data_IF_376261705336
#
_entry.id   IF_376261705336
#
_cell.length_a   1.000
_cell.length_b   1.000
_cell.length_c   1.000
_cell.angle_alpha   90.00
_cell.angle_beta   90.00
_cell.angle_gamma   90.00
#
_symmetry.space_group_name_H-M   'P 1'
#
loop_
_entity.id
_entity.type
_entity.pdbx_description
1 polymer ?
#
# COMPACT_ATOMS: atom_id res chain seq x y z
N UNK A 1 -15.12 27.20 5.31
CA UNK A 1 -14.65 27.22 3.80
C UNK A 1 -13.25 26.78 3.56
N UNK A 2 -12.35 26.31 4.26
CA UNK A 2 -11.06 25.83 4.54
C UNK A 2 -11.05 24.21 3.63
N UNK A 3 -12.06 23.32 4.04
CA UNK A 3 -12.18 21.99 3.76
C UNK A 3 -11.48 21.47 2.06
N UNK A 4 -11.86 22.21 1.27
CA UNK A 4 -11.94 22.47 -0.37
C UNK A 4 -10.72 22.52 -1.03
N UNK A 5 -10.34 23.52 -0.71
CA UNK A 5 -9.09 23.93 -0.71
C UNK A 5 -8.05 22.75 0.10
N UNK A 6 -8.30 22.32 1.27
CA UNK A 6 -7.13 21.01 1.79
C UNK A 6 -7.07 20.28 0.52
N UNK A 7 -8.32 19.42 0.69
CA UNK A 7 -8.65 18.51 -0.35
C UNK A 7 -7.91 18.56 -1.95
N UNK A 8 -7.96 19.95 -2.18
CA UNK A 8 -7.52 19.76 -3.70
C UNK A 8 -5.70 20.21 -3.32
N UNK A 9 -5.44 20.19 -2.62
CA UNK A 9 -3.76 20.57 -2.00
C UNK A 9 -3.66 19.02 -2.54
N UNK A 10 -4.41 18.22 -1.25
CA UNK A 10 -3.64 16.66 -1.23
C UNK A 10 -3.89 15.79 -2.61
N UNK A 11 -5.08 16.00 -3.29
CA UNK A 11 -4.85 15.57 -4.21
C UNK A 11 -3.78 16.05 -5.88
N UNK A 12 -3.75 17.60 -5.86
CA UNK A 12 -2.31 18.07 -6.55
C UNK A 12 -1.27 17.38 -6.29
N UNK A 13 -0.66 17.22 -4.87
CA UNK A 13 0.32 16.15 -4.84
C UNK A 13 0.36 15.35 -4.92
N UNK A 14 -0.53 14.58 -4.71
CA UNK A 14 -0.76 12.79 -5.18
C UNK A 14 -0.29 12.68 -6.57
N UNK A 15 -1.12 13.88 -7.44
CA UNK A 15 -0.51 13.59 -8.89
C UNK A 15 0.74 13.99 -9.04
N UNK A 16 1.20 14.86 -8.64
CA UNK A 16 2.36 15.15 -8.91
C UNK A 16 3.14 14.31 -8.78
N UNK A 17 3.14 13.43 -7.27
CA UNK A 17 4.18 12.39 -6.99
C UNK A 17 3.72 11.23 -8.09
N UNK A 18 2.78 10.79 -8.28
CA UNK A 18 2.60 9.66 -9.53
C UNK A 18 3.61 9.90 -10.51
N UNK A 19 3.73 11.55 -11.17
CA UNK A 19 4.22 11.96 -12.52
C UNK A 19 5.55 12.14 -12.69
N UNK A 20 5.85 12.34 -10.92
CA UNK A 20 7.71 13.05 -10.76
C UNK A 20 8.36 11.73 -9.82
N UNK A 21 7.64 10.95 -9.80
CA UNK A 21 7.72 9.49 -8.49
C UNK A 21 8.21 9.65 -7.67
N UNK A 22 8.20 10.80 -6.50
CA UNK A 22 8.50 11.80 -5.53
C UNK A 22 7.94 11.76 -4.54
N UNK A 23 6.61 10.61 -4.37
CA UNK A 23 5.91 10.04 -2.97
C UNK A 23 7.14 10.09 -1.94
N UNK A 24 8.24 9.30 -1.81
CA UNK A 24 9.04 9.50 -0.83
C UNK A 24 9.80 11.13 -0.15
N UNK A 25 9.89 11.79 -0.79
CA UNK A 25 10.34 12.95 -0.52
C UNK A 25 8.81 14.09 0.12
N UNK A 26 7.63 13.92 -0.09
CA UNK A 26 6.27 14.60 0.15
C UNK A 26 5.96 14.19 1.42
N UNK A 27 6.39 12.70 1.50
CA UNK A 27 5.71 11.58 2.73
C UNK A 27 5.07 12.50 4.01
N UNK A 28 6.49 13.30 5.00
CA UNK A 28 5.51 13.97 5.61
C UNK A 28 4.63 15.36 5.24
N UNK A 29 4.64 15.89 4.28
CA UNK A 29 3.85 16.72 4.24
C UNK A 29 3.08 16.46 3.57
N UNK A 30 2.69 14.93 3.43
CA UNK A 30 1.43 14.48 2.99
C UNK A 30 0.72 13.99 4.23
N UNK A 31 1.46 13.18 4.98
CA UNK A 31 0.86 13.00 6.39
C UNK A 31 0.11 13.91 7.06
N UNK A 32 0.79 15.53 7.43
CA UNK A 32 0.46 16.73 7.91
C UNK A 32 -0.55 16.86 7.26
N UNK A 33 -0.96 17.47 6.24
CA UNK A 33 -2.10 17.78 5.44
C UNK A 33 -3.48 16.78 5.54
N UNK A 34 -2.99 15.37 5.13
CA UNK A 34 -4.51 14.38 5.60
C UNK A 34 -4.68 14.23 7.44
N UNK A 35 -3.91 14.46 8.20
CA UNK A 35 -3.79 15.07 9.41
C UNK A 35 -5.30 15.94 9.79
N UNK A 36 -5.04 16.79 9.03
CA UNK A 36 -5.48 18.39 9.02
C UNK A 36 -7.30 17.98 8.38
N UNK A 37 -7.41 17.20 7.55
CA UNK A 37 -8.85 16.77 7.32
C UNK A 37 -9.93 16.26 8.13
N UNK A 38 -11.09 17.03 7.84
CA UNK A 38 -11.99 16.91 9.14
C UNK A 38 -12.23 15.50 9.08
N UNK A 39 -12.73 14.84 10.49
CA UNK A 39 -13.47 13.74 10.29
C UNK A 39 -15.25 14.00 10.70
N UNK A 40 -15.93 13.56 9.69
CA UNK A 40 -17.33 13.49 9.72
C UNK A 40 -18.31 12.97 9.08
N UNK A 41 -19.45 12.97 8.76
CA UNK A 41 -20.15 12.71 8.16
C UNK A 41 -20.09 12.74 6.75
N UNK A 42 -20.39 12.06 5.49
CA UNK A 42 -19.79 12.34 4.63
C UNK A 42 -18.45 11.73 4.24
N UNK A 43 -17.73 12.05 2.36
CA UNK A 43 -16.83 11.03 2.00
C UNK A 43 -15.57 10.92 3.07
N UNK A 44 -14.92 9.79 3.55
CA UNK A 44 -13.72 9.82 4.20
C UNK A 44 -12.50 10.07 3.00
N UNK A 45 -12.04 11.16 2.74
CA UNK A 45 -11.13 11.63 2.19
C UNK A 45 -10.03 11.36 2.62
N UNK A 46 -9.75 10.81 3.86
CA UNK A 46 -8.55 10.28 4.11
C UNK A 46 -8.14 8.57 3.93
N UNK A 47 -9.12 7.98 3.54
CA UNK A 47 -9.26 6.44 3.13
C UNK A 47 -9.25 6.94 1.72
N UNK A 48 -10.06 7.80 0.85
CA UNK A 48 -9.98 7.89 -0.36
C UNK A 48 -8.53 8.09 -0.95
N UNK A 49 -7.94 9.10 0.10
CA UNK A 49 -5.88 9.37 -0.80
C UNK A 49 -5.59 8.31 -0.06
N UNK A 50 -5.24 7.43 0.60
CA UNK A 50 -4.58 6.47 1.24
C UNK A 50 -4.42 4.97 -0.02
N UNK A 51 -6.35 5.10 -0.29
CA UNK A 51 -6.57 4.33 -1.44
C UNK A 51 -5.99 4.58 -3.04
N UNK A 52 -6.04 5.84 -2.93
CA UNK A 52 -5.41 6.44 -4.52
C UNK A 52 -3.75 6.16 -4.21
N UNK A 53 -2.80 6.23 -3.55
CA UNK A 53 -1.29 6.09 -2.86
C UNK A 53 -1.30 4.65 -3.14
N UNK A 54 -2.25 3.40 -2.98
CA UNK A 54 -1.70 2.01 -2.80
C UNK A 54 -2.28 1.62 -4.07
N UNK A 55 -2.95 2.39 -5.16
CA UNK A 55 -3.39 2.24 -6.61
C UNK A 55 -2.46 2.53 -7.80
N UNK A 56 -1.39 3.89 -7.34
CA UNK A 56 -1.28 4.53 -8.33
C UNK A 56 0.52 4.10 -8.40
N UNK A 57 0.68 4.40 -6.43
CA UNK A 57 2.06 4.26 -6.40
C UNK A 57 2.98 2.84 -6.59
N UNK A 58 3.89 2.68 -6.60
CA UNK A 58 5.19 1.41 -6.38
C UNK A 58 5.43 0.88 -5.02
N UNK A 59 4.85 -0.68 -5.43
CA UNK A 59 4.82 -1.01 -3.63
C UNK A 59 5.73 -0.81 -2.72
N UNK A 60 7.16 -0.34 -2.96
CA UNK A 60 8.12 0.20 -2.16
C UNK A 60 8.21 1.55 -1.30
N UNK A 61 7.70 2.14 -2.31
CA UNK A 61 6.77 3.74 -2.29
C UNK A 61 5.83 3.67 -1.35
N UNK A 62 4.68 2.95 -1.54
CA UNK A 62 3.79 3.01 -0.49
C UNK A 62 4.20 2.29 0.90
N UNK A 63 5.38 1.10 0.82
CA UNK A 63 5.24 0.66 2.05
C UNK A 63 5.96 1.85 2.56
N UNK A 64 7.17 2.23 2.39
CA UNK A 64 7.96 3.26 2.93
C UNK A 64 7.01 4.28 3.39
N UNK A 65 6.13 5.13 2.47
CA UNK A 65 5.51 5.85 3.50
C UNK A 65 4.28 5.19 4.39
N UNK A 66 3.60 4.03 4.10
CA UNK A 66 3.15 3.62 5.24
C UNK A 66 3.51 3.59 6.80
N UNK A 67 5.18 3.26 6.35
CA UNK A 67 6.14 3.72 7.76
C UNK A 67 6.56 4.97 8.30
N UNK A 68 6.15 5.66 7.25
CA UNK A 68 6.46 7.25 7.77
C UNK A 68 5.14 7.61 8.87
N UNK A 69 3.55 7.09 8.19
CA UNK A 69 2.57 7.04 8.78
C UNK A 69 2.41 6.28 10.40
N UNK A 70 3.24 5.51 10.46
CA UNK A 70 3.05 4.49 11.61
C UNK A 70 4.28 5.21 12.93
N UNK A 71 5.00 6.14 12.06
CA UNK A 71 5.84 6.75 13.22
C UNK A 71 5.72 8.14 14.17
N UNK A 72 3.70 8.73 13.24
CA UNK A 72 3.80 9.73 13.81
C UNK A 72 2.88 9.50 15.24
N UNK A 73 2.76 9.87 16.17
CA UNK A 73 2.02 9.73 17.56
C UNK A 73 0.33 10.31 17.40
N UNK A 74 -0.43 8.95 17.85
CA UNK A 74 -1.73 9.36 17.57
C UNK A 74 -2.04 10.85 18.33
N UNK A 75 -2.88 11.63 17.76
CA UNK A 75 -3.35 12.50 18.24
C UNK A 75 -4.26 12.36 18.22
N UNK A 76 -4.51 12.21 19.80
CA UNK A 76 -6.04 11.69 20.83
C UNK A 76 -6.98 12.87 20.57
N UNK A 77 -8.22 12.16 19.83
CA UNK A 77 -9.32 12.68 19.56
C UNK A 77 -10.05 12.21 18.38
N UNK A 78 -10.97 11.10 18.34
CA UNK A 78 -12.28 10.90 17.95
C UNK A 78 -12.42 9.07 17.62
N UNK A 79 -12.73 8.22 18.34
CA UNK A 79 -13.25 6.87 18.23
C UNK A 79 -12.59 6.01 17.71
N UNK A 80 -11.71 5.41 18.56
CA UNK A 80 -10.84 4.49 18.34
C UNK A 80 -11.26 2.78 17.69
N UNK A 81 -12.53 2.66 17.78
CA UNK A 81 -13.14 1.54 17.46
C UNK A 81 -13.27 1.35 15.84
N UNK A 82 -13.59 2.40 15.60
CA UNK A 82 -14.09 2.51 14.01
C UNK A 82 -12.42 2.56 13.44
N UNK A 83 -11.72 2.78 13.71
CA UNK A 83 -10.00 3.28 13.04
C UNK A 83 -9.37 1.35 12.68
N UNK A 84 -9.77 0.52 13.82
CA UNK A 84 -8.86 -1.05 13.32
C UNK A 84 -9.52 -1.59 12.16
N UNK A 85 -10.48 -1.62 12.31
CA UNK A 85 -11.90 -2.30 11.44
C UNK A 85 -11.51 -1.80 10.17
N UNK A 86 -11.42 -0.22 9.88
CA UNK A 86 -11.13 0.29 8.38
C UNK A 86 -9.72 0.31 8.47
N UNK A 87 -8.71 0.43 8.85
CA UNK A 87 -7.43 -0.17 9.00
C UNK A 87 -7.41 -2.00 8.48
N UNK A 88 -7.72 -2.51 9.11
CA UNK A 88 -7.97 -3.83 8.17
C UNK A 88 -8.22 -4.27 7.20
N UNK A 89 -9.80 -3.59 7.12
CA UNK A 89 -10.56 -3.38 5.85
C UNK A 89 -9.58 -2.91 4.92
N UNK A 90 -8.55 -1.26 5.25
CA UNK A 90 -7.46 -0.71 4.21
C UNK A 90 -6.58 -2.33 3.99
N UNK A 91 -5.75 -2.76 5.39
CA UNK A 91 -4.93 -3.37 4.66
C UNK A 91 -5.31 -4.93 3.94
N UNK A 92 -6.47 -5.45 4.16
CA UNK A 92 -7.20 -6.85 3.53
C UNK A 92 -7.29 -5.95 1.77
N UNK A 93 -7.63 -4.86 1.66
CA UNK A 93 -7.77 -4.49 -0.02
C UNK A 93 -6.16 -4.39 -0.16
N UNK A 94 -5.13 -3.53 0.01
CA UNK A 94 -4.04 -3.32 -0.49
C UNK A 94 -3.38 -4.74 -0.18
N UNK A 95 -3.19 -5.77 0.48
CA UNK A 95 -2.99 -6.73 0.60
C UNK A 95 -3.99 -7.57 -0.99
N UNK A 96 -4.88 -7.62 -0.70
CA UNK A 96 -5.47 -8.46 -1.64
C UNK A 96 -5.06 -7.67 -3.19
N UNK A 97 -4.86 -5.99 -3.37
CA UNK A 97 -4.68 -5.92 -4.63
C UNK A 97 -3.21 -5.81 -5.00
N UNK A 98 -2.06 -6.27 -4.02
CA UNK A 98 -1.02 -6.24 -4.36
C UNK A 98 -0.67 -8.20 -4.73
N UNK A 99 -1.24 -8.72 -4.17
CA UNK A 99 -1.11 -10.21 -4.15
C UNK A 99 -1.51 -10.25 -5.68
N UNK A 100 -3.13 -10.01 -5.82
CA UNK A 100 -3.31 -9.95 -7.49
C UNK A 100 -2.75 -9.62 -8.70
N UNK A 101 -1.92 -8.26 -8.33
CA UNK A 101 -0.52 -7.88 -9.16
C UNK A 101 0.57 -8.84 -9.35
N UNK A 102 0.80 -9.04 -8.42
CA UNK A 102 2.02 -9.69 -7.93
C UNK A 102 1.77 -11.46 -8.42
N UNK A 103 0.68 -12.46 -8.12
CA UNK A 103 0.17 -13.33 -8.94
C UNK A 103 -0.04 -13.19 -10.99
N UNK A 104 -0.56 -12.10 -10.84
CA UNK A 104 -0.78 -11.83 -12.81
C UNK A 104 0.88 -11.68 -13.01
N UNK A 105 1.66 -10.86 -12.77
CA UNK A 105 2.68 -10.95 -12.98
C UNK A 105 4.03 -12.06 -12.58
N UNK A 106 3.85 -12.50 -11.95
CA UNK A 106 4.36 -14.21 -11.98
C UNK A 106 3.96 -15.13 -12.90
N UNK A 107 2.63 -15.03 -12.92
CA UNK A 107 2.15 -15.86 -14.05
C UNK A 107 2.29 -15.74 -15.61
N UNK A 108 2.57 -14.85 -15.67
CA UNK A 108 3.03 -13.85 -17.17
C UNK A 108 4.43 -14.01 -17.71
N UNK A 109 5.07 -14.46 -16.71
CA UNK A 109 6.49 -14.32 -16.76
C UNK A 109 6.87 -16.41 -16.80
N UNK A 110 6.01 -16.81 -15.70
CA UNK A 110 6.14 -18.48 -15.77
C UNK A 110 5.96 -19.02 -17.18
N UNK A 111 4.81 -18.22 -17.48
CA UNK A 111 4.23 -18.74 -18.91
C UNK A 111 4.70 -18.66 -20.06
N UNK A 112 5.79 -17.33 -19.96
CA UNK A 112 6.96 -17.22 -21.27
C UNK A 112 7.96 -18.08 -21.03
N UNK A 113 8.29 -18.48 -19.73
CA UNK A 113 9.45 -19.23 -19.77
C UNK A 113 9.05 -20.70 -19.71
N UNK A 114 7.94 -21.05 -19.90
CA UNK A 114 7.53 -22.34 -20.19
C UNK A 114 7.42 -22.37 -21.81
N UNK A 115 7.00 -21.56 -22.65
CA UNK A 115 7.29 -21.26 -24.02
C UNK A 115 8.22 -21.06 -24.25
N UNK A 116 9.68 -20.98 -23.68
CA UNK A 116 11.02 -20.67 -24.15
C UNK A 116 11.18 -19.77 -24.46
N UNK A 117 10.61 -18.38 -23.97
CA UNK A 117 11.34 -17.03 -24.25
C UNK A 117 12.66 -16.65 -23.80
N UNK A 118 13.60 -15.81 -24.51
CA UNK A 118 14.73 -15.46 -23.50
C UNK A 118 14.28 -14.87 -22.45
N UNK A 119 15.05 -15.02 -21.57
CA UNK A 119 15.20 -14.03 -20.57
C UNK A 119 15.13 -12.42 -20.83
N UNK A 120 16.31 -11.91 -22.18
CA UNK A 120 16.11 -10.43 -22.21
C UNK A 120 14.95 -10.10 -22.66
N UNK A 121 13.78 -10.52 -23.52
CA UNK A 121 12.92 -10.70 -24.11
C UNK A 121 11.53 -10.47 -23.12
N UNK A 122 11.45 -11.51 -22.31
CA UNK A 122 11.03 -11.13 -20.77
C UNK A 122 11.04 -9.87 -20.26
N UNK A 123 12.13 -9.81 -19.59
CA UNK A 123 12.78 -8.14 -18.83
C UNK A 123 12.56 -7.42 -19.78
N UNK A 124 12.19 -7.03 -21.60
CA UNK A 124 11.99 -5.93 -21.97
C UNK A 124 10.50 -5.95 -21.82
N UNK A 125 9.59 -7.01 -22.36
CA UNK A 125 8.16 -7.02 -22.19
C UNK A 125 7.53 -6.75 -20.91
N UNK A 126 8.58 -7.30 -19.61
CA UNK A 126 7.74 -7.01 -18.75
C UNK A 126 8.37 -5.58 -17.24
N UNK A 127 10.01 -5.43 -18.17
CA UNK A 127 10.23 -4.59 -17.06
C UNK A 127 11.00 -4.80 -15.78
N UNK A 128 10.43 -6.14 -15.82
CA UNK A 128 11.58 -7.11 -14.51
C UNK A 128 12.62 -7.92 -14.96
N UNK A 129 14.01 -7.67 -14.44
CA UNK A 129 14.95 -8.86 -14.20
C UNK A 129 14.99 -9.78 -13.53
N UNK A 130 15.85 -10.64 -13.52
CA UNK A 130 15.75 -11.78 -13.16
C UNK A 130 15.59 -11.87 -11.45
N UNK A 131 16.67 -11.07 -10.84
CA UNK A 131 16.30 -10.41 -9.66
C UNK A 131 15.16 -10.12 -8.81
N UNK A 132 14.79 -9.16 -9.52
CA UNK A 132 13.95 -8.67 -9.04
C UNK A 132 12.32 -9.85 -9.49
N UNK A 133 12.20 -10.52 -10.16
CA UNK A 133 11.75 -11.84 -10.45
C UNK A 133 11.60 -12.26 -9.50
N UNK A 134 12.68 -13.31 -9.17
CA UNK A 134 13.21 -13.98 -7.84
C UNK A 134 13.08 -13.51 -6.58
N UNK A 135 13.03 -12.03 -6.32
CA UNK A 135 12.28 -11.22 -4.68
C UNK A 135 11.15 -11.54 -4.96
N UNK A 136 10.51 -10.99 -6.04
CA UNK A 136 8.72 -11.01 -6.53
C UNK A 136 8.18 -12.53 -5.84
N UNK A 137 8.83 -13.30 -6.04
CA UNK A 137 8.54 -14.67 -6.01
C UNK A 137 8.12 -14.54 -4.43
N UNK A 138 9.13 -14.60 -3.53
CA UNK A 138 9.61 -14.71 -2.48
C UNK A 138 9.17 -14.15 -1.76
N UNK A 139 8.53 -12.45 -1.76
CA UNK A 139 7.77 -11.72 -1.34
C UNK A 139 6.14 -12.07 -1.36
N UNK A 140 6.01 -13.05 -2.52
CA UNK A 140 4.45 -13.37 -3.23
C UNK A 140 4.26 -14.55 -1.76
N UNK A 141 5.34 -15.48 -1.53
CA UNK A 141 4.92 -16.75 -0.86
C UNK A 141 5.04 -16.06 0.87
N UNK A 142 5.52 -15.26 1.28
CA UNK A 142 5.07 -14.41 2.13
C UNK A 142 4.10 -13.49 2.43
N UNK A 143 3.88 -13.34 1.54
CA UNK A 143 2.12 -12.22 1.45
C UNK A 143 0.86 -13.48 1.29
N UNK A 144 1.24 -14.40 1.17
CA UNK A 144 -0.32 -15.47 0.99
C UNK A 144 -0.02 -16.84 2.19
N UNK A 145 1.45 -16.74 2.52
CA UNK A 145 1.08 -17.50 4.04
C UNK A 145 0.59 -16.74 5.07
N UNK A 146 -0.24 -17.32 5.77
CA UNK A 146 -1.02 -16.64 6.73
C UNK A 146 -0.19 -16.46 8.02
N UNK A 147 -0.29 -15.07 8.69
CA UNK A 147 0.52 -15.15 10.07
C UNK A 147 -0.01 -16.35 11.17
N UNK A 148 0.99 -16.73 11.20
CA UNK A 148 0.89 -18.00 12.45
C UNK A 148 0.18 -16.93 13.59
N UNK A 149 -1.05 -16.69 14.22
CA UNK A 149 -1.91 -16.41 15.29
C UNK A 149 -1.25 -17.41 16.36
N UNK A 150 -0.26 -16.72 17.47
CA UNK A 150 0.20 -17.39 18.29
C UNK A 150 -1.35 -17.87 18.97
N UNK A 151 -1.25 -19.08 19.14
CA UNK A 151 -2.57 -19.49 19.63
C UNK A 151 -2.88 -19.26 21.36
N UNK A 152 -3.41 -17.91 21.51
CA UNK A 152 -3.63 -17.36 22.66
C UNK A 152 -4.41 -18.18 23.87
N UNK A 153 -4.63 -19.29 23.78
CA UNK A 153 -5.58 -20.11 24.06
C UNK A 153 -4.48 -20.84 25.42
N UNK A 154 -3.73 -20.71 25.36
CA UNK A 154 -2.81 -21.79 26.08
C UNK A 154 -2.44 -20.92 27.78
N UNK A 155 -2.67 -19.33 27.63
CA UNK A 155 -2.44 -18.49 29.04
C UNK A 155 -3.40 -18.96 30.03
N UNK A 156 -4.86 -19.70 29.85
CA UNK A 156 -5.53 -19.37 30.49
C UNK A 156 -5.55 -20.63 31.30
N UNK A 157 -5.00 -21.83 32.05
CA UNK A 157 -4.46 -22.77 33.14
C UNK A 157 -3.74 -22.40 33.97
N UNK A 158 -3.44 -21.57 34.77
CA UNK A 158 -2.65 -21.88 35.75
C UNK A 158 -3.79 -21.08 37.02
#
# INVERSE_FOLDING_TARGET
QLPGALKARIAHLLIQANFQQHLKEISHILCDLMAQLPQGPGIDYRRVFKIYIAATQDRDKVLEFLAVMRQQPEKEGGDDMLCAIDEWKLEGEIKGKMEGRMEKSISIVDNMKKMGVDWNFIANATGLNKQQYEEMQIEYQHLISKPTIPDTAARMSL
#
